data_IF_607552715294
#
_entry.id   IF_607552715294
#
_cell.length_a   1.000
_cell.length_b   1.000
_cell.length_c   1.000
_cell.angle_alpha   90.00
_cell.angle_beta   90.00
_cell.angle_gamma   90.00
#
_symmetry.space_group_name_H-M   'P 1'
#
loop_
_entity.id
_entity.type
_entity.pdbx_description
1 polymer ?
#
# COMPACT_ATOMS: atom_id res chain seq x y z
N UNK A 1 -9.59 -11.28 -60.81
CA UNK A 1 -8.37 -10.35 -60.67
C UNK A 1 -8.59 -8.95 -60.16
N UNK A 2 -8.24 -8.55 -59.07
CA UNK A 2 -7.51 -8.84 -57.88
C UNK A 2 -8.26 -8.42 -56.45
N UNK A 3 -7.97 -8.75 -55.28
CA UNK A 3 -8.33 -8.21 -53.98
C UNK A 3 -7.13 -7.82 -53.73
N UNK A 4 -7.18 -6.28 -53.14
CA UNK A 4 -6.30 -5.77 -52.24
C UNK A 4 -7.01 -5.36 -51.09
N UNK A 5 -7.23 -6.43 -50.11
CA UNK A 5 -7.64 -5.91 -48.56
C UNK A 5 -6.25 -4.96 -48.43
N UNK A 6 -6.70 -3.97 -47.15
CA UNK A 6 -5.61 -3.09 -46.22
C UNK A 6 -5.53 -4.03 -45.04
N UNK A 7 -3.79 -4.25 -44.64
CA UNK A 7 -3.77 -5.42 -43.35
C UNK A 7 -4.02 -4.89 -42.44
N UNK A 8 -5.40 -4.89 -41.54
CA UNK A 8 -5.09 -4.33 -40.22
C UNK A 8 -3.99 -4.89 -39.06
N UNK A 9 -3.25 -3.56 -38.66
CA UNK A 9 -2.69 -3.82 -37.70
C UNK A 9 -3.49 -4.59 -36.47
N UNK A 10 -2.81 -5.73 -36.49
CA UNK A 10 -3.49 -6.02 -34.51
C UNK A 10 -2.33 -5.51 -33.74
N UNK A 11 -2.94 -4.59 -33.29
CA UNK A 11 -2.32 -3.99 -32.11
C UNK A 11 -2.38 -5.20 -30.70
N UNK A 12 -1.46 -5.84 -30.74
CA UNK A 12 -1.35 -6.77 -29.64
C UNK A 12 -1.86 -6.67 -28.07
N UNK A 13 -3.09 -7.45 -28.08
CA UNK A 13 -3.37 -7.72 -26.66
C UNK A 13 -2.65 -8.15 -25.54
N UNK A 14 -1.60 -8.76 -25.93
CA UNK A 14 -0.85 -9.56 -24.93
C UNK A 14 0.48 -8.71 -23.68
N UNK A 15 0.65 -7.06 -24.31
CA UNK A 15 1.65 -7.03 -23.21
C UNK A 15 1.19 -6.14 -22.42
N UNK A 16 -0.30 -6.38 -22.07
CA UNK A 16 -0.85 -5.98 -20.54
C UNK A 16 -0.99 -5.74 -19.46
N UNK A 17 -1.02 -7.54 -19.72
CA UNK A 17 -1.53 -8.45 -18.25
C UNK A 17 -0.07 -8.54 -17.45
N UNK A 18 1.09 -8.47 -17.98
CA UNK A 18 2.16 -8.82 -17.12
C UNK A 18 2.57 -7.46 -16.50
N UNK A 19 2.43 -6.52 -17.11
CA UNK A 19 2.77 -5.15 -16.03
C UNK A 19 2.17 -4.89 -15.29
N UNK A 20 0.86 -5.37 -15.14
CA UNK A 20 0.07 -4.79 -13.72
C UNK A 20 0.45 -5.44 -12.59
N UNK A 21 0.55 -6.88 -12.77
CA UNK A 21 1.36 -7.64 -11.68
C UNK A 21 2.69 -6.98 -10.88
N UNK A 22 3.84 -6.31 -12.11
CA UNK A 22 4.96 -5.91 -11.46
C UNK A 22 4.73 -4.32 -10.94
N UNK A 23 3.98 -3.76 -11.51
CA UNK A 23 3.85 -2.34 -10.97
C UNK A 23 3.19 -2.88 -9.42
N UNK A 24 2.62 -3.49 -9.15
CA UNK A 24 2.06 -3.75 -7.78
C UNK A 24 2.84 -3.69 -6.75
N UNK A 25 3.70 -4.91 -7.17
CA UNK A 25 4.80 -5.36 -6.26
C UNK A 25 5.70 -3.98 -5.79
N UNK A 26 6.40 -3.80 -7.31
CA UNK A 26 7.17 -2.67 -6.99
C UNK A 26 6.57 -1.23 -6.19
N UNK A 27 5.42 -1.35 -6.36
CA UNK A 27 5.33 0.65 -5.43
C UNK A 27 5.02 0.14 -3.73
N UNK A 28 4.51 -1.35 -3.74
CA UNK A 28 4.38 -1.69 -2.42
C UNK A 28 5.59 -2.03 -1.86
N UNK A 29 6.88 -2.66 -2.34
CA UNK A 29 8.25 -2.54 -2.02
C UNK A 29 8.66 -1.42 -1.87
N UNK A 30 8.58 -0.14 -2.59
CA UNK A 30 9.10 0.97 -2.22
C UNK A 30 8.71 1.21 -0.75
N UNK A 31 7.13 1.18 -0.58
CA UNK A 31 6.34 1.68 0.70
C UNK A 31 6.59 0.69 1.69
N UNK A 32 7.46 -0.39 1.64
CA UNK A 32 8.12 -1.58 2.62
C UNK A 32 9.44 -0.67 3.28
N UNK A 33 9.83 -0.63 1.81
CA UNK A 33 11.51 -0.17 2.42
C UNK A 33 11.42 1.93 2.97
N UNK A 34 10.55 3.02 2.61
CA UNK A 34 10.24 3.72 3.48
C UNK A 34 10.00 3.31 4.41
N UNK A 35 8.85 2.30 5.05
CA UNK A 35 8.85 1.85 6.40
C UNK A 35 9.58 1.44 7.24
N UNK A 36 10.45 0.79 6.67
CA UNK A 36 11.98 0.18 7.37
C UNK A 36 12.46 1.21 7.66
N UNK A 37 12.97 1.75 6.46
CA UNK A 37 13.75 2.67 6.93
C UNK A 37 14.02 4.41 7.92
N UNK A 38 12.19 4.34 7.79
CA UNK A 38 11.73 5.19 8.58
C UNK A 38 11.68 4.90 9.77
N UNK A 39 11.21 3.32 10.06
CA UNK A 39 11.33 3.02 11.57
C UNK A 39 12.70 3.09 12.72
N UNK A 40 13.99 2.52 11.12
CA UNK A 40 15.18 2.54 11.55
C UNK A 40 15.73 4.15 12.12
N UNK A 41 15.23 4.99 11.17
CA UNK A 41 15.93 6.23 11.62
C UNK A 41 14.88 6.85 12.61
N UNK A 42 13.56 6.39 13.37
CA UNK A 42 13.39 6.63 14.27
C UNK A 42 13.84 6.49 15.60
N UNK A 43 14.67 4.93 15.39
CA UNK A 43 15.65 4.69 16.44
C UNK A 43 17.00 5.98 16.83
N UNK A 44 17.03 6.23 15.60
CA UNK A 44 18.30 7.21 15.66
C UNK A 44 17.99 8.44 15.89
N UNK A 45 16.45 9.39 15.82
CA UNK A 45 16.27 10.66 15.99
C UNK A 45 16.03 10.47 17.47
N UNK A 46 15.39 9.19 17.80
CA UNK A 46 14.96 9.73 19.51
C UNK A 46 16.54 9.09 20.36
N UNK A 47 17.49 8.81 19.97
CA UNK A 47 19.42 8.75 20.50
C UNK A 47 20.00 10.24 20.09
N UNK A 48 18.72 10.88 19.51
CA UNK A 48 19.36 12.70 19.51
C UNK A 48 20.30 13.09 18.23
N UNK A 49 20.91 12.00 17.53
CA UNK A 49 21.61 11.93 15.99
C UNK A 49 21.15 12.68 15.59
N UNK A 50 19.37 12.52 14.59
CA UNK A 50 19.43 13.44 13.60
C UNK A 50 17.80 14.64 14.03
N UNK A 51 18.17 15.27 13.39
CA UNK A 51 16.97 15.99 13.13
C UNK A 51 16.08 15.54 12.86
N UNK A 52 14.36 15.17 13.36
CA UNK A 52 13.37 14.85 12.89
C UNK A 52 12.55 15.96 12.45
N UNK A 53 11.85 16.04 11.04
CA UNK A 53 11.02 16.99 10.65
C UNK A 53 9.28 15.68 10.50
N UNK A 54 8.52 15.99 11.46
CA UNK A 54 7.34 15.25 11.04
C UNK A 54 6.67 15.79 9.91
N UNK A 55 6.96 16.56 9.58
CA UNK A 55 5.67 16.86 8.40
C UNK A 55 6.23 16.59 7.11
N UNK A 56 7.31 16.18 6.93
CA UNK A 56 7.88 16.32 5.43
C UNK A 56 7.71 14.56 5.35
N UNK A 57 7.59 13.77 6.86
CA UNK A 57 7.79 11.78 6.15
C UNK A 57 6.70 12.19 6.09
N UNK A 58 5.11 12.76 7.00
CA UNK A 58 3.74 12.42 6.41
C UNK A 58 3.22 13.06 5.23
N UNK A 59 4.27 14.11 5.18
CA UNK A 59 4.15 14.34 3.08
C UNK A 59 4.35 13.56 2.37
N UNK A 60 5.85 13.01 2.65
CA UNK A 60 6.22 11.70 1.60
C UNK A 60 5.33 10.47 1.56
N UNK A 61 4.98 9.73 2.79
CA UNK A 61 3.76 8.89 3.13
C UNK A 61 2.69 9.43 2.40
N UNK A 62 2.11 10.46 2.27
CA UNK A 62 1.07 10.66 1.12
C UNK A 62 0.99 10.65 0.07
N UNK A 63 2.66 11.23 -0.44
CA UNK A 63 2.72 11.06 -2.07
C UNK A 63 3.04 9.62 -2.39
N UNK A 64 3.48 8.50 -1.69
CA UNK A 64 3.46 7.27 -1.67
C UNK A 64 2.26 6.61 -1.91
N UNK A 65 1.37 6.80 -0.59
CA UNK A 65 0.02 6.46 -0.78
C UNK A 65 -0.57 6.52 -2.19
N UNK A 66 -0.77 8.30 -2.50
CA UNK A 66 -2.27 8.18 -3.41
C UNK A 66 -0.80 7.90 -5.04
N UNK A 67 0.52 7.80 -4.91
CA UNK A 67 1.02 7.35 -6.09
C UNK A 67 0.27 5.98 -6.17
N UNK A 68 0.12 4.78 -5.30
CA UNK A 68 -0.23 3.73 -5.23
C UNK A 68 -1.88 3.79 -5.18
N UNK A 69 -2.76 4.71 -4.83
CA UNK A 69 -3.65 4.58 -4.86
C UNK A 69 -4.19 5.13 -6.75
N UNK A 70 -3.52 5.92 -7.48
CA UNK A 70 -3.65 6.37 -8.91
C UNK A 70 -3.21 5.47 -9.81
N UNK A 71 -2.13 4.53 -9.39
CA UNK A 71 -1.75 3.85 -10.33
C UNK A 71 -2.48 2.51 -10.58
N UNK A 72 -2.82 2.06 -9.36
CA UNK A 72 -3.32 0.73 -9.11
C UNK A 72 -5.16 0.55 -9.49
N UNK A 73 -5.61 2.38 -9.11
CA UNK A 73 -7.16 2.73 -9.15
C UNK A 73 -8.22 1.76 -8.36
N UNK A 74 -7.14 0.80 -7.45
CA UNK A 74 -6.99 0.49 -5.73
C UNK A 74 -6.65 0.72 -4.89
N UNK A 75 -6.78 0.75 -3.77
CA UNK A 75 -6.11 1.30 -2.51
C UNK A 75 -4.84 0.44 -2.49
N UNK A 76 -3.52 0.34 -1.95
CA UNK A 76 -2.23 -0.57 -1.56
C UNK A 76 -2.81 -1.41 -0.68
N UNK A 77 -3.42 -1.90 -0.08
CA UNK A 77 -4.77 -2.36 0.95
C UNK A 77 -5.57 -3.03 0.57
N UNK A 78 -6.10 -3.20 -0.87
CA UNK A 78 -6.93 -4.01 -1.30
C UNK A 78 -8.32 -3.59 -1.99
N UNK A 79 -9.05 -4.84 -2.92
CA UNK A 79 -9.74 -4.23 -4.11
C UNK A 79 -10.59 -3.28 -3.50
N UNK A 80 -10.89 -2.31 -3.03
CA UNK A 80 -12.22 -1.17 -2.88
C UNK A 80 -11.95 -0.68 -4.61
N UNK A 81 -13.24 -1.09 -5.09
CA UNK A 81 -13.65 -1.34 -6.38
C UNK A 81 -13.47 -0.07 -6.80
N UNK A 82 -13.14 0.20 -8.02
CA UNK A 82 -12.31 1.42 -9.16
C UNK A 82 -13.16 2.37 -9.29
N UNK A 83 -13.31 3.43 -8.05
CA UNK A 83 -14.50 4.09 -8.64
C UNK A 83 -13.65 5.68 -8.85
N UNK A 84 -14.16 6.98 -9.45
CA UNK A 84 -13.61 7.75 -9.71
C UNK A 84 -13.38 8.57 -8.08
N UNK A 85 -14.48 8.19 -7.29
CA UNK A 85 -14.14 8.75 -6.03
C UNK A 85 -12.69 8.41 -5.08
N UNK A 86 -12.10 7.21 -5.57
CA UNK A 86 -11.15 6.88 -4.57
C UNK A 86 -9.79 7.49 -5.53
N UNK A 87 -9.40 7.36 -7.46
CA UNK A 87 -8.90 8.73 -7.61
C UNK A 87 -8.90 9.83 -7.36
N UNK A 88 -9.44 10.48 -7.23
CA UNK A 88 -9.77 11.67 -7.00
C UNK A 88 -9.06 12.03 -5.41
N UNK A 89 -9.63 11.26 -4.25
CA UNK A 89 -8.98 11.19 -3.52
C UNK A 89 -7.47 10.95 -2.94
N UNK A 90 -7.11 10.31 -4.47
CA UNK A 90 -5.93 9.82 -4.29
C UNK A 90 -4.60 11.24 -4.70
N UNK A 91 -5.60 12.19 -5.95
CA UNK A 91 -5.35 12.84 -6.33
C UNK A 91 -5.22 13.95 -5.26
N UNK A 92 -5.76 14.39 -4.42
CA UNK A 92 -6.18 15.41 -3.28
C UNK A 92 -5.42 15.02 -2.45
N UNK A 93 -4.88 14.08 -1.82
CA UNK A 93 -4.10 13.12 -1.02
C UNK A 93 -2.81 13.31 -1.98
N UNK A 94 -2.22 13.46 -2.74
CA UNK A 94 -1.01 13.91 -3.19
C UNK A 94 -0.52 15.21 -3.43
N UNK A 95 -1.66 16.76 -3.76
CA UNK A 95 -1.66 18.03 -3.62
C UNK A 95 -0.87 17.97 -2.56
N UNK A 96 -1.83 17.57 -1.56
CA UNK A 96 -1.69 17.72 0.00
C UNK A 96 0.00 17.21 0.69
N UNK A 97 0.11 16.56 0.25
CA UNK A 97 1.40 15.32 0.50
C UNK A 97 2.51 16.37 0.02
N UNK A 98 2.45 17.12 -1.20
CA UNK A 98 3.34 17.98 -1.94
C UNK A 98 3.65 18.85 -1.58
N UNK A 99 2.67 19.69 -1.26
CA UNK A 99 2.41 20.75 -0.29
C UNK A 99 2.98 20.78 1.20
N UNK A 100 2.70 19.54 1.88
CA UNK A 100 3.52 19.40 3.54
C UNK A 100 4.95 18.89 3.52
N UNK A 101 5.56 18.61 2.15
CA UNK A 101 6.98 18.07 1.85
C UNK A 101 7.73 19.27 1.57
N UNK A 102 6.97 20.01 0.62
CA UNK A 102 7.61 21.73 0.34
C UNK A 102 7.60 22.87 1.85
N UNK A 103 6.77 22.57 1.97
CA UNK A 103 6.33 23.83 3.24
C UNK A 103 6.43 23.73 4.93
N UNK A 104 7.13 23.43 5.54
CA UNK A 104 6.84 22.69 6.94
C UNK A 104 6.51 23.89 7.79
N UNK A 105 5.73 23.46 8.89
CA UNK A 105 4.84 23.81 9.89
C UNK A 105 3.34 24.68 9.96
N UNK A 106 3.05 24.24 8.29
CA UNK A 106 1.85 25.17 7.92
C UNK A 106 0.68 24.16 8.23
N UNK A 107 1.01 22.64 7.81
CA UNK A 107 0.11 21.50 7.47
C UNK A 107 0.55 20.22 8.06
N UNK A 108 1.56 20.73 9.56
CA UNK A 108 1.88 19.76 10.44
C UNK A 108 0.64 18.62 11.04
N UNK A 109 -0.18 19.51 11.76
CA UNK A 109 -1.25 18.91 11.87
C UNK A 109 -2.60 18.14 11.35
N UNK A 110 -3.28 18.83 10.07
CA UNK A 110 -3.96 18.10 9.39
C UNK A 110 -3.44 17.21 8.66
N UNK A 111 -2.48 17.33 8.18
CA UNK A 111 -1.15 16.02 7.45
C UNK A 111 -1.11 15.30 8.22
N UNK A 112 -1.04 15.32 9.44
CA UNK A 112 -0.50 14.20 10.92
C UNK A 112 -2.65 13.40 10.68
N UNK A 113 -3.64 14.12 10.86
CA UNK A 113 -4.62 13.47 10.98
C UNK A 113 -5.31 12.71 9.65
N UNK A 114 -4.63 13.58 9.39
CA UNK A 114 -5.39 12.71 7.77
C UNK A 114 -4.06 11.49 7.35
N UNK A 115 -3.29 11.17 7.70
CA UNK A 115 -2.15 9.96 7.76
C UNK A 115 -2.82 9.08 8.67
N UNK A 116 -2.97 9.43 10.05
CA UNK A 116 -3.77 8.72 11.05
C UNK A 116 -5.25 8.13 10.26
N UNK A 117 -5.84 8.99 9.62
CA UNK A 117 -7.31 8.36 9.03
C UNK A 117 -6.89 7.35 8.22
N UNK A 118 -6.33 7.52 7.21
CA UNK A 118 -6.08 6.58 6.04
C UNK A 118 -5.73 5.66 6.33
N UNK A 119 -4.47 5.63 7.56
CA UNK A 119 -3.81 4.27 8.09
C UNK A 119 -5.10 3.44 9.02
N UNK A 120 -5.93 3.95 9.30
CA UNK A 120 -6.49 3.01 10.39
C UNK A 120 -7.89 3.08 10.06
N UNK A 121 -8.23 3.99 9.07
CA UNK A 121 -9.31 3.68 8.10
C UNK A 121 -9.61 2.54 7.20
N UNK A 122 -8.16 3.13 6.33
CA UNK A 122 -7.93 2.28 4.96
C UNK A 122 -7.59 0.70 5.70
N UNK A 123 -6.75 0.27 6.74
CA UNK A 123 -6.48 -0.69 7.25
C UNK A 123 -7.83 -1.48 8.20
N UNK A 124 -8.98 -0.71 8.57
CA UNK A 124 -10.26 -1.45 9.16
C UNK A 124 -10.80 -1.61 7.62
N UNK A 125 -11.20 -1.00 6.81
CA UNK A 125 -12.15 -1.02 5.63
C UNK A 125 -11.24 -2.35 5.02
N UNK A 126 -9.99 -2.59 4.86
CA UNK A 126 -9.99 -3.96 4.31
C UNK A 126 -10.17 -4.98 5.08
N UNK A 127 -9.38 -5.11 6.81
CA UNK A 127 -9.71 -6.09 7.44
C UNK A 127 -11.49 -6.59 7.41
N UNK A 128 -12.11 -5.50 7.49
CA UNK A 128 -13.76 -5.57 7.17
C UNK A 128 -13.73 -6.41 5.87
N UNK A 129 -13.26 -5.68 4.94
CA UNK A 129 -13.61 -6.33 3.30
C UNK A 129 -13.11 -7.82 3.50
N UNK A 130 -11.68 -8.40 3.91
CA UNK A 130 -11.60 -9.80 4.01
C UNK A 130 -12.09 -10.47 4.78
N UNK A 131 -13.24 -10.15 5.94
CA UNK A 131 -13.78 -10.46 6.61
C UNK A 131 -15.51 -10.47 6.21
N UNK A 132 -15.72 -9.70 5.28
CA UNK A 132 -16.98 -9.76 4.53
C UNK A 132 -16.67 -10.56 3.63
N UNK A 133 -15.86 -10.94 2.45
CA UNK A 133 -15.10 -11.78 1.41
C UNK A 133 -14.84 -13.14 2.33
N UNK A 134 -15.79 -13.94 3.29
CA UNK A 134 -15.79 -15.03 4.34
C UNK A 134 -15.26 -16.06 2.96
N UNK A 135 -16.42 -16.26 2.13
CA UNK A 135 -15.70 -16.98 1.13
C UNK A 135 -14.50 -17.13 0.09
N UNK A 136 -14.09 -16.01 -0.20
CA UNK A 136 -12.93 -15.73 -0.80
C UNK A 136 -12.13 -16.27 0.45
N UNK A 137 -11.60 -15.69 1.79
CA UNK A 137 -11.12 -16.00 2.72
C UNK A 137 -10.67 -17.21 3.06
N UNK A 138 -11.91 -17.89 3.10
CA UNK A 138 -12.49 -19.33 3.63
C UNK A 138 -11.60 -19.92 2.31
N UNK A 139 -11.48 -19.61 1.25
CA UNK A 139 -11.49 -20.47 -0.19
C UNK A 139 -10.17 -20.41 0.25
N UNK A 140 -9.39 -19.11 0.29
CA UNK A 140 -8.17 -19.03 0.22
C UNK A 140 -7.26 -20.05 1.33
N UNK A 141 -7.91 -19.97 2.60
CA UNK A 141 -7.68 -20.60 3.52
C UNK A 141 -7.53 -22.10 3.33
N UNK A 142 -8.70 -23.02 2.55
CA UNK A 142 -9.20 -23.96 2.33
C UNK A 142 -8.26 -24.14 1.38
N UNK A 143 -7.76 -23.83 0.48
CA UNK A 143 -6.68 -24.15 -0.37
C UNK A 143 -5.17 -24.38 0.09
N UNK A 144 -4.83 -25.73 0.53
CA UNK A 144 -3.47 -25.65 1.24
C UNK A 144 -2.35 -24.78 0.40
N UNK A 145 -1.82 -24.11 1.02
CA UNK A 145 -0.28 -23.75 0.28
C UNK A 145 -0.37 -22.21 0.76
N UNK A 146 0.55 -21.29 -0.53
CA UNK A 146 1.21 -20.39 -0.34
C UNK A 146 0.14 -19.27 -0.12
N UNK A 147 -1.18 -19.69 -0.36
CA UNK A 147 -2.52 -18.33 -0.23
C UNK A 147 -3.03 -18.36 1.39
N UNK A 148 -2.50 -19.32 2.24
CA UNK A 148 -3.21 -19.21 3.59
C UNK A 148 -1.88 -18.27 4.25
N UNK A 149 -0.73 -18.25 3.90
CA UNK A 149 0.70 -17.77 4.23
C UNK A 149 0.48 -16.14 3.69
N UNK A 150 -0.55 -16.10 2.86
CA UNK A 150 -0.64 -14.47 2.07
C UNK A 150 -1.87 -13.95 2.53
N UNK A 151 -2.96 -14.97 2.90
CA UNK A 151 -3.91 -14.33 3.84
C UNK A 151 -3.68 -13.46 5.51
N UNK A 152 -2.88 -14.38 6.11
CA UNK A 152 -2.18 -14.55 7.62
C UNK A 152 -1.44 -12.82 7.05
N UNK A 153 -0.42 -12.91 6.23
CA UNK A 153 -0.05 -11.58 5.94
C UNK A 153 -0.76 -10.10 5.57
N UNK A 154 -1.59 -10.14 5.19
CA UNK A 154 -2.40 -9.06 5.02
C UNK A 154 -3.44 -9.02 6.24
N UNK A 155 -3.85 -10.07 7.14
CA UNK A 155 -4.16 -9.70 8.16
C UNK A 155 -3.36 -8.99 9.47
N UNK A 156 -1.75 -9.32 9.32
CA UNK A 156 -1.07 -8.79 10.13
C UNK A 156 -0.36 -7.22 9.99
N UNK A 157 -0.53 -7.04 8.67
CA UNK A 157 -0.32 -5.76 7.80
C UNK A 157 -1.38 -4.88 8.28
N UNK A 158 -3.00 -5.37 8.04
CA UNK A 158 -4.17 -4.17 8.38
C UNK A 158 -3.80 -3.98 9.50
N UNK A 159 -4.02 -5.13 10.42
CA UNK A 159 -3.98 -4.81 12.08
C UNK A 159 -3.23 -4.03 12.18
N UNK A 160 -1.46 -3.88 12.14
CA UNK A 160 -0.68 -2.54 12.45
C UNK A 160 -0.72 -1.72 11.54
N UNK A 161 -1.23 -1.77 10.69
CA UNK A 161 -1.72 -0.49 9.96
C UNK A 161 -2.90 0.84 10.83
N UNK A 162 -3.82 -0.13 11.09
CA UNK A 162 -4.95 -0.16 12.34
C UNK A 162 -4.33 0.79 14.05
N UNK A 163 -3.33 0.03 14.01
CA UNK A 163 -2.73 0.21 15.26
C UNK A 163 -1.67 1.92 14.92
N UNK A 164 -0.79 1.25 13.82
CA UNK A 164 -0.43 2.71 13.93
C UNK A 164 -1.07 4.06 13.11
N UNK A 165 -1.84 3.78 12.79
CA UNK A 165 -2.68 4.80 12.46
C UNK A 165 -3.29 5.81 13.49
N UNK A 166 -3.89 4.91 14.62
CA UNK A 166 -4.38 5.35 15.76
C UNK A 166 -3.16 5.81 17.01
N UNK A 167 -1.38 5.57 16.61
CA UNK A 167 -0.57 5.79 17.42
C UNK A 167 -0.52 7.19 16.56
N UNK A 168 -0.66 7.41 15.28
CA UNK A 168 -0.60 8.98 14.61
C UNK A 168 -1.36 9.47 14.81
N UNK A 169 -2.69 9.42 15.30
CA UNK A 169 -3.60 9.96 15.53
C UNK A 169 -3.78 10.45 17.33
N UNK A 170 -2.72 9.79 17.79
CA UNK A 170 -3.39 9.78 19.42
C UNK A 170 -1.46 9.80 19.67
N UNK A 171 -0.81 10.81 19.16
CA UNK A 171 0.79 10.64 19.70
C UNK A 171 1.29 10.61 20.94
N UNK A 172 0.51 11.07 21.93
CA UNK A 172 0.34 10.99 23.43
C UNK A 172 0.01 9.60 23.91
N UNK A 173 0.15 8.48 23.02
CA UNK A 173 -0.85 7.18 23.65
C UNK A 173 0.72 6.19 24.02
N UNK A 174 1.79 6.44 23.16
CA UNK A 174 2.28 5.26 22.96
C UNK A 174 4.01 5.68 22.61
N UNK A 175 5.39 4.99 23.13
CA UNK A 175 5.99 5.40 23.13
C UNK A 175 7.02 5.17 21.80
N UNK A 176 7.27 6.60 21.60
CA UNK A 176 8.39 6.46 20.49
C UNK A 176 8.90 5.38 19.89
N UNK A 177 9.34 4.39 20.79
CA UNK A 177 10.11 3.25 20.38
C UNK A 177 9.24 1.99 20.13
N UNK A 178 8.08 2.56 20.28
CA UNK A 178 6.95 1.14 19.99
C UNK A 178 6.83 1.54 18.47
N UNK A 179 6.39 2.86 17.97
CA UNK A 179 5.74 3.10 17.16
C UNK A 179 7.19 2.70 15.76
N UNK A 180 8.51 2.43 16.16
CA UNK A 180 9.57 2.39 15.47
C UNK A 180 9.71 0.84 14.87
N UNK A 181 9.02 0.17 16.22
CA UNK A 181 9.15 -1.46 15.99
C UNK A 181 8.08 -1.92 15.30
N UNK A 182 6.87 -1.21 15.44
CA UNK A 182 5.23 -0.76 14.81
C UNK A 182 5.85 -0.69 13.20
N UNK A 183 6.86 0.29 12.78
CA UNK A 183 6.69 0.80 11.48
C UNK A 183 8.10 -0.67 10.56
N UNK A 184 8.74 -0.86 11.30
CA UNK A 184 9.62 -2.30 11.12
C UNK A 184 8.71 -3.28 10.77
N UNK A 185 8.05 -3.52 11.68
CA UNK A 185 7.34 -4.60 11.46
C UNK A 185 6.08 -5.09 10.09
N UNK A 186 5.61 -3.18 10.13
CA UNK A 186 4.79 -3.25 9.19
C UNK A 186 5.45 -3.27 7.95
N UNK A 187 6.53 -2.98 7.53
CA UNK A 187 7.65 -3.12 6.77
C UNK A 187 7.74 -3.64 6.17
N UNK A 188 8.29 -5.40 6.99
CA UNK A 188 8.55 -6.61 6.85
C UNK A 188 7.46 -7.08 6.39
N UNK A 189 6.61 -6.75 7.41
CA UNK A 189 4.99 -7.02 6.39
C UNK A 189 4.35 -7.01 5.12
N UNK A 190 4.86 -6.21 4.12
CA UNK A 190 5.11 -5.79 2.96
C UNK A 190 5.98 -6.29 2.15
N UNK A 191 7.34 -6.67 2.32
CA UNK A 191 8.29 -7.13 1.79
C UNK A 191 7.36 -8.97 1.58
N UNK A 192 6.83 -8.73 3.16
CA UNK A 192 6.35 -10.59 3.36
C UNK A 192 5.30 -11.01 2.03
N UNK A 193 4.52 -9.84 2.14
CA UNK A 193 3.39 -9.65 1.14
C UNK A 193 3.66 -9.33 -0.14
N UNK A 194 4.59 -8.95 -0.91
CA UNK A 194 5.55 -8.79 -1.88
C UNK A 194 5.59 -10.61 -2.40
N UNK A 195 6.23 -10.59 -1.58
CA UNK A 195 7.37 -12.50 -1.76
C UNK A 195 5.97 -13.16 -1.95
N UNK A 196 5.02 -12.98 -1.14
CA UNK A 196 3.77 -13.96 -1.09
C UNK A 196 3.26 -14.02 -2.73
N UNK A 197 2.97 -12.54 -2.80
CA UNK A 197 2.29 -12.19 -4.16
C UNK A 197 2.84 -12.66 -5.47
N UNK A 198 4.16 -12.59 -5.71
CA UNK A 198 5.12 -13.48 -6.99
C UNK A 198 5.22 -14.77 -6.60
N UNK A 199 4.84 -15.46 -5.52
CA UNK A 199 5.24 -16.51 -5.43
C UNK A 199 3.44 -17.44 -6.21
N UNK A 200 2.75 -16.87 -5.46
CA UNK A 200 1.23 -16.85 -5.75
C UNK A 200 0.98 -16.74 -7.46
N UNK A 201 1.64 -15.62 -7.88
CA UNK A 201 1.91 -15.40 -9.51
C UNK A 201 2.29 -16.50 -10.39
N UNK A 202 3.32 -17.00 -9.94
CA UNK A 202 4.10 -18.25 -10.23
C UNK A 202 3.31 -19.73 -10.59
N UNK A 203 2.84 -19.73 -8.82
CA UNK A 203 2.22 -21.24 -8.81
C UNK A 203 0.67 -21.26 -9.36
N UNK A 204 0.40 -19.98 -9.51
CA UNK A 204 -1.35 -19.99 -10.33
C UNK A 204 -0.95 -18.89 -11.45
N UNK A 205 -0.56 -19.10 -12.67
CA UNK A 205 -0.97 -18.53 -13.95
C UNK A 205 -2.28 -17.67 -13.79
N UNK A 206 -3.08 -16.88 -14.23
CA UNK A 206 -4.13 -16.08 -14.53
C UNK A 206 -4.85 -17.45 -15.95
N UNK A 207 -5.30 -18.11 -15.84
CA UNK A 207 -6.23 -19.46 -16.45
C UNK A 207 -6.69 -18.61 -17.59
N UNK A 208 -5.29 -18.73 -18.81
CA UNK A 208 -5.89 -18.45 -20.43
C UNK A 208 -4.91 -17.88 -21.16
N UNK A 209 -3.92 -18.29 -21.84
CA UNK A 209 -3.89 -18.39 -23.39
C UNK A 209 -3.18 -19.59 -23.56
N UNK A 210 -4.09 -20.83 -24.01
CA UNK A 210 -3.79 -22.00 -24.66
C UNK A 210 -4.67 -21.41 -26.02
#
# INVERSE_FOLDING_TARGET
MGYASHPEEKSDPVARAESDLSLEVVILLVFGVFMLLFGLLLFRIHTGELPYAPDSTYGLFLVIVSFQIVTMGKTPFGDLRRSWAVIVLGVCTAVIGMAACFIPGLLAEPVRILVGILLSAGGAALLAQLFFSEDKARLWLKIPGILRHLTVACIIVYVVSIVLGLVTLLPGITTDSVTAVLLIVYGVGFFYLAWCIQKANRLYPPEGTQ
#
